data_IF_124920136693
#
_entry.id   IF_124920136693
#
_cell.length_a   1.000
_cell.length_b   1.000
_cell.length_c   1.000
_cell.angle_alpha   90.00
_cell.angle_beta   90.00
_cell.angle_gamma   90.00
#
_symmetry.space_group_name_H-M   'P 1'
#
loop_
_entity.id
_entity.type
_entity.pdbx_description
1 polymer ?
#
# COMPACT_ATOMS: atom_id res chain seq x y z
N UNK A 1 -6.12 12.83 -1.63
CA UNK A 1 -7.26 12.52 -2.40
C UNK A 1 -7.47 12.83 -3.50
N UNK A 2 -7.78 14.21 -3.85
CA UNK A 2 -7.71 14.58 -4.63
C UNK A 2 -6.83 14.70 -5.91
N UNK A 3 -5.71 14.73 -5.37
CA UNK A 3 -4.38 15.07 -6.24
C UNK A 3 -4.32 13.36 -6.96
N UNK A 4 -4.40 12.20 -5.91
CA UNK A 4 -4.85 10.78 -6.31
C UNK A 4 -5.52 10.89 -7.62
N UNK A 5 -7.06 11.06 -7.09
CA UNK A 5 -7.80 10.76 -8.63
C UNK A 5 -7.21 11.75 -9.83
N UNK A 6 -7.13 12.86 -9.44
CA UNK A 6 -6.55 13.69 -10.48
C UNK A 6 -5.58 12.92 -11.18
N UNK A 7 -4.48 12.44 -10.62
CA UNK A 7 -3.11 11.19 -11.09
C UNK A 7 -3.72 9.98 -11.78
N UNK A 8 -5.14 9.62 -11.13
CA UNK A 8 -5.34 8.37 -11.96
C UNK A 8 -6.07 8.88 -12.91
N UNK A 9 -6.84 9.69 -13.01
CA UNK A 9 -7.37 10.17 -14.54
C UNK A 9 -6.78 10.68 -15.23
N UNK A 10 -5.56 11.09 -15.23
CA UNK A 10 -4.10 11.42 -16.24
C UNK A 10 -3.61 9.96 -16.64
N UNK A 11 -3.68 9.22 -15.85
CA UNK A 11 -2.55 7.85 -16.66
C UNK A 11 -3.37 6.54 -16.81
N UNK A 12 -5.00 7.35 -16.49
CA UNK A 12 -5.64 6.22 -17.13
C UNK A 12 -5.83 6.62 -18.82
N UNK A 13 -5.72 7.67 -19.07
CA UNK A 13 -5.44 8.21 -20.35
C UNK A 13 -3.98 7.45 -21.16
N UNK A 14 -3.31 7.23 -20.46
CA UNK A 14 -1.55 6.53 -21.19
C UNK A 14 -1.86 5.36 -21.41
N UNK A 15 -1.56 5.53 -22.57
CA UNK A 15 -1.67 3.55 -23.42
C UNK A 15 -0.43 3.07 -23.02
N UNK A 16 0.54 3.26 -21.65
CA UNK A 16 0.84 2.67 -20.74
C UNK A 16 1.28 1.76 -20.26
N UNK A 17 1.70 0.85 -20.00
CA UNK A 17 1.64 -0.71 -19.23
C UNK A 17 2.61 -0.89 -18.65
N UNK A 18 3.16 -0.52 -17.32
CA UNK A 18 4.00 -1.46 -16.32
C UNK A 18 3.87 -2.44 -15.04
N UNK A 19 4.30 -3.39 -15.23
CA UNK A 19 3.71 -4.64 -14.31
C UNK A 19 3.80 -3.86 -12.77
N UNK A 20 3.10 -4.06 -12.08
CA UNK A 20 2.98 -3.52 -10.29
C UNK A 20 4.41 -4.92 -10.05
N UNK A 21 5.03 -5.14 -9.79
CA UNK A 21 6.01 -5.95 -8.45
C UNK A 21 5.98 -6.29 -7.52
N UNK A 22 4.53 -5.33 -6.72
CA UNK A 22 3.88 -5.32 -5.56
C UNK A 22 2.77 -5.60 -5.58
N UNK A 23 2.29 -6.14 -6.27
CA UNK A 23 0.91 -6.55 -6.35
C UNK A 23 0.86 -7.78 -5.93
N UNK A 24 -0.73 -8.12 -5.43
CA UNK A 24 -1.11 -9.21 -4.23
C UNK A 24 -0.97 -10.81 -5.07
N UNK A 25 -0.48 -10.78 -6.13
CA UNK A 25 -0.03 -11.89 -7.13
C UNK A 25 1.91 -12.31 -6.72
N UNK A 26 2.45 -11.10 -6.23
CA UNK A 26 3.53 -11.79 -5.85
C UNK A 26 4.00 -11.61 -4.79
N UNK A 27 2.97 -11.49 -3.96
CA UNK A 27 2.97 -11.48 -1.95
C UNK A 27 3.61 -12.86 -2.39
N UNK A 28 3.25 -13.93 -2.12
CA UNK A 28 3.46 -15.63 -1.97
C UNK A 28 4.70 -15.59 -2.34
N UNK A 29 5.56 -15.26 -3.76
CA UNK A 29 6.89 -15.92 -3.73
C UNK A 29 7.54 -14.79 -2.64
N UNK A 30 7.08 -13.55 -2.45
CA UNK A 30 7.96 -12.58 -1.73
C UNK A 30 8.04 -13.57 -0.32
N UNK A 31 6.97 -13.95 0.05
CA UNK A 31 7.12 -14.37 1.80
C UNK A 31 7.80 -16.24 1.44
N UNK A 32 7.80 -16.71 0.01
CA UNK A 32 8.46 -17.60 -0.36
C UNK A 32 10.36 -17.42 0.41
N UNK A 33 10.47 -16.46 -0.05
CA UNK A 33 11.70 -15.86 0.11
C UNK A 33 12.50 -15.34 1.24
N UNK A 34 11.12 -15.24 1.80
CA UNK A 34 11.70 -14.35 3.25
C UNK A 34 12.69 -15.45 4.18
N UNK A 35 13.50 -15.46 4.63
CA UNK A 35 14.23 -16.50 5.73
C UNK A 35 14.16 -16.54 7.21
N UNK A 36 13.44 -16.75 7.64
CA UNK A 36 12.40 -17.03 9.02
C UNK A 36 13.69 -18.14 9.87
N UNK A 37 14.45 -17.30 10.44
CA UNK A 37 15.70 -18.13 10.63
C UNK A 37 16.00 -18.46 12.40
N UNK A 38 14.51 -18.30 12.81
CA UNK A 38 14.46 -19.30 13.99
C UNK A 38 13.19 -19.32 14.23
N UNK A 39 12.45 -20.45 15.73
CA UNK A 39 11.45 -20.84 15.98
C UNK A 39 10.58 -19.72 15.99
N UNK A 40 11.70 -18.60 16.78
CA UNK A 40 10.68 -17.23 17.42
C UNK A 40 9.46 -16.71 16.14
N UNK A 41 10.34 -16.97 14.45
CA UNK A 41 9.57 -16.04 13.63
C UNK A 41 8.50 -17.51 13.02
N UNK A 42 8.25 -18.85 13.49
CA UNK A 42 7.29 -19.66 13.30
C UNK A 42 5.95 -19.15 13.56
N UNK A 43 5.30 -18.70 14.98
CA UNK A 43 4.49 -17.83 14.88
C UNK A 43 3.76 -16.78 13.65
N UNK A 44 4.80 -16.30 13.47
CA UNK A 44 4.39 -14.74 12.46
C UNK A 44 4.29 -15.58 11.19
N UNK A 45 5.41 -16.55 10.23
CA UNK A 45 5.49 -17.01 9.05
C UNK A 45 3.63 -17.93 9.29
N UNK A 46 3.39 -18.54 9.76
CA UNK A 46 1.81 -18.86 9.90
C UNK A 46 0.57 -17.82 9.79
N UNK A 47 0.87 -17.04 10.31
CA UNK A 47 -0.04 -15.61 10.78
C UNK A 47 0.46 -15.30 9.17
N UNK A 48 0.99 -14.91 8.63
CA UNK A 48 1.42 -14.41 6.98
C UNK A 48 0.51 -15.54 6.26
N UNK A 49 1.03 -16.40 6.39
CA UNK A 49 0.77 -17.41 5.10
C UNK A 49 -1.04 -17.47 5.61
N UNK A 50 -1.72 -17.47 6.45
CA UNK A 50 -3.04 -17.58 6.63
C UNK A 50 -3.97 -16.35 6.50
N UNK A 51 -3.08 -15.24 7.03
CA UNK A 51 -3.60 -13.77 6.07
C UNK A 51 -3.98 -13.82 4.56
N UNK A 52 -2.51 -14.14 4.09
CA UNK A 52 -1.99 -14.20 2.20
C UNK A 52 -3.32 -14.90 1.85
N UNK A 53 -3.43 -16.06 1.96
CA UNK A 53 -4.49 -16.93 1.39
C UNK A 53 -5.92 -16.25 1.67
N UNK A 54 -6.47 -15.60 2.79
CA UNK A 54 -7.77 -15.32 3.04
C UNK A 54 -7.66 -14.05 2.21
N UNK A 55 -6.93 -13.12 2.13
CA UNK A 55 -7.07 -12.14 1.11
C UNK A 55 -6.88 -12.06 -0.15
N UNK A 56 -6.16 -13.17 -0.40
CA UNK A 56 -5.96 -14.09 -2.11
C UNK A 56 -7.62 -14.32 -2.08
N UNK A 57 -8.30 -15.20 -1.20
CA UNK A 57 -9.61 -15.42 -1.39
C UNK A 57 -10.86 -14.74 -1.93
N UNK A 58 -10.47 -13.47 -1.40
CA UNK A 58 -11.73 -12.13 -1.23
C UNK A 58 -10.71 -10.85 -1.96
N UNK A 59 -10.12 -11.21 -2.73
CA UNK A 59 -9.32 -10.05 -3.20
C UNK A 59 -10.45 -9.78 -4.72
N UNK A 60 -10.49 -8.40 -4.63
CA UNK A 60 -11.43 -8.08 -5.75
C UNK A 60 -10.76 -8.67 -7.30
N UNK A 61 -12.26 -9.02 -7.67
CA UNK A 61 -11.68 -8.79 -9.19
C UNK A 61 -12.47 -7.76 -9.92
N UNK A 62 -12.06 -7.46 -11.18
CA UNK A 62 -12.53 -6.18 -12.30
C UNK A 62 -13.03 -5.03 -11.77
N UNK A 63 -12.43 -4.60 -10.81
CA UNK A 63 -12.23 -2.74 -10.16
C UNK A 63 -11.32 -1.76 -11.78
N UNK A 64 -11.83 -0.46 -11.33
CA UNK A 64 -11.21 0.12 -12.35
C UNK A 64 -9.95 0.35 -12.15
N UNK A 65 -9.27 0.39 -12.71
CA UNK A 65 -7.70 0.27 -12.92
C UNK A 65 -6.48 1.07 -13.90
N UNK A 66 -5.46 1.04 -13.71
CA UNK A 66 -4.68 1.96 -14.43
C UNK A 66 -3.07 1.90 -13.65
N UNK A 67 -2.36 2.98 -13.88
CA UNK A 67 -0.90 3.00 -13.35
C UNK A 67 -1.42 3.87 -11.86
N UNK A 68 -0.97 3.40 -10.83
CA UNK A 68 -0.72 3.92 -9.98
C UNK A 68 0.29 4.45 -9.18
N UNK A 69 1.27 5.33 -8.70
CA UNK A 69 2.18 4.98 -7.27
C UNK A 69 2.63 4.02 -6.73
N UNK A 70 1.77 3.31 -6.12
CA UNK A 70 2.15 2.00 -5.82
C UNK A 70 2.55 2.43 -4.10
N UNK A 71 3.37 3.87 -3.69
CA UNK A 71 3.84 4.40 -2.41
C UNK A 71 3.83 5.16 -1.82
N UNK A 72 3.04 5.81 -1.63
CA UNK A 72 2.27 7.05 -1.39
C UNK A 72 2.41 7.19 0.47
N UNK A 73 3.23 7.06 0.68
CA UNK A 73 4.01 7.46 1.76
C UNK A 73 4.04 9.24 2.06
N UNK A 74 4.43 9.44 3.51
CA UNK A 74 4.19 11.25 4.08
C UNK A 74 5.49 11.57 3.03
N UNK A 75 6.55 10.86 2.94
CA UNK A 75 7.80 10.68 2.57
C UNK A 75 8.13 11.41 0.80
N UNK A 76 6.83 10.77 0.63
CA UNK A 76 7.27 10.81 -0.79
C UNK A 76 5.91 11.91 -1.11
N UNK A 77 5.33 12.82 -0.66
CA UNK A 77 4.53 13.93 -0.67
C UNK A 77 4.91 14.79 0.32
N UNK A 78 4.83 16.12 -1.19
CA UNK A 78 5.54 17.43 -0.29
C UNK A 78 4.81 18.46 -0.62
N UNK A 79 4.87 19.39 0.62
CA UNK A 79 4.15 20.50 0.79
C UNK A 79 4.21 21.92 0.68
N UNK A 80 3.78 22.72 0.55
CA UNK A 80 4.68 24.13 0.65
C UNK A 80 3.19 25.03 0.58
N UNK A 81 3.49 25.69 1.85
CA UNK A 81 2.28 26.44 2.38
C UNK A 81 0.77 25.79 2.37
N UNK A 82 1.05 24.32 2.89
CA UNK A 82 0.16 23.89 3.15
C UNK A 82 -1.02 23.60 2.11
N UNK A 83 0.18 23.81 0.86
CA UNK A 83 -1.02 22.91 -0.56
C UNK A 83 0.53 22.16 -0.91
N UNK A 84 -0.80 20.68 -1.54
CA UNK A 84 0.55 20.23 -2.06
C UNK A 84 1.28 20.54 -3.22
N UNK A 85 2.93 20.53 -2.95
CA UNK A 85 3.40 21.15 -4.31
C UNK A 85 4.00 19.55 -5.22
N UNK A 86 4.08 18.74 -4.72
CA UNK A 86 4.37 17.81 -5.75
C UNK A 86 4.43 16.16 -5.02
N UNK A 87 4.53 15.52 -5.68
CA UNK A 87 4.72 13.59 -5.53
C UNK A 87 5.85 13.22 -5.97
N UNK A 88 6.86 12.95 -5.10
CA UNK A 88 7.87 12.14 -5.74
C UNK A 88 7.97 10.52 -5.72
N UNK A 89 9.26 10.05 -6.17
CA UNK A 89 9.48 8.84 -6.06
C UNK A 89 8.33 7.57 -6.59
N UNK A 90 8.10 7.74 -7.96
CA UNK A 90 7.32 6.73 -8.84
C UNK A 90 8.50 5.38 -9.41
N UNK A 91 9.11 4.82 -8.08
CA UNK A 91 9.86 3.67 -8.46
C UNK A 91 8.47 2.39 -8.57
N UNK A 92 8.21 2.45 -7.72
CA UNK A 92 6.95 1.30 -7.66
C UNK A 92 5.65 1.31 -8.28
N UNK A 93 5.79 2.88 -9.06
CA UNK A 93 4.60 2.74 -10.17
C UNK A 93 4.00 1.67 -10.98
N UNK A 94 2.74 1.44 -11.52
CA UNK A 94 2.78 -0.07 -12.17
C UNK A 94 1.03 0.03 -12.11
N UNK A 95 0.68 -0.92 -13.16
CA UNK A 95 -0.76 -0.91 -13.03
C UNK A 95 -1.24 -1.84 -11.96
N UNK A 96 -2.38 -1.44 -11.45
CA UNK A 96 -3.03 -1.94 -10.38
C UNK A 96 -4.45 -1.33 -10.01
N UNK A 97 -5.04 -1.92 -9.18
CA UNK A 97 -6.72 -0.76 -8.79
C UNK A 97 -6.11 0.40 -8.45
N UNK A 98 -7.27 1.26 -8.64
CA UNK A 98 -7.43 2.23 -8.12
C UNK A 98 -7.50 2.79 -6.62
N UNK A 99 -8.13 1.88 -6.25
CA UNK A 99 -8.57 1.75 -4.94
C UNK A 99 -7.54 1.28 -4.05
N UNK A 100 -6.61 0.63 -4.81
CA UNK A 100 -5.78 -0.33 -4.10
C UNK A 100 -4.36 0.66 -3.88
N UNK A 101 -4.12 2.20 -4.56
CA UNK A 101 -3.48 2.67 -4.09
C UNK A 101 -4.26 3.89 -3.08
N UNK A 102 -5.66 4.20 -3.18
CA UNK A 102 -6.31 4.62 -1.41
C UNK A 102 -6.10 3.81 -0.34
N UNK A 103 -6.13 2.34 -0.78
CA UNK A 103 -5.99 1.65 0.74
C UNK A 103 -4.34 2.11 1.09
N UNK A 104 -3.58 2.28 0.01
CA UNK A 104 -2.37 1.91 0.47
C UNK A 104 -2.08 4.15 1.17
N UNK A 105 -2.66 4.47 0.66
CA UNK A 105 -2.65 5.95 1.39
C UNK A 105 -3.72 6.03 2.43
N UNK A 106 -4.32 5.33 2.89
CA UNK A 106 -5.64 5.06 4.12
C UNK A 106 -4.08 4.73 5.49
N UNK A 107 -3.55 3.25 4.97
CA UNK A 107 -2.63 2.54 5.93
C UNK A 107 -1.18 3.13 6.23
N UNK A 108 -0.88 4.28 4.90
CA UNK A 108 0.04 5.52 5.41
C UNK A 108 -0.43 6.68 6.03
N UNK A 109 -1.31 6.95 5.79
CA UNK A 109 -1.88 8.53 6.48
C UNK A 109 -2.75 8.68 6.98
N UNK A 110 -3.32 8.07 7.43
CA UNK A 110 -4.69 7.50 8.32
C UNK A 110 -4.92 7.10 9.53
N UNK A 111 -3.33 6.99 10.12
CA UNK A 111 -2.99 6.73 11.39
C UNK A 111 -2.69 7.96 12.37
N UNK A 112 -2.58 7.47 13.86
CA UNK A 112 -2.78 8.77 14.52
C UNK A 112 -1.67 7.98 15.47
N UNK A 113 -0.21 8.04 15.79
CA UNK A 113 0.33 7.75 16.99
C UNK A 113 -0.09 8.11 18.20
N UNK A 114 -0.64 7.34 19.37
CA UNK A 114 -0.78 7.62 20.70
C UNK A 114 0.06 6.79 21.63
N UNK A 115 0.99 7.13 22.48
CA UNK A 115 1.77 6.36 23.22
C UNK A 115 2.49 5.94 22.09
N UNK A 116 2.53 4.53 22.82
CA UNK A 116 2.89 2.97 21.67
C UNK A 116 2.03 2.57 20.68
N UNK A 117 0.81 3.15 19.99
CA UNK A 117 -0.45 2.14 19.59
C UNK A 117 -0.87 3.11 18.55
N UNK A 118 -0.95 2.73 17.05
CA UNK A 118 -1.29 3.27 16.42
C UNK A 118 -3.06 2.90 16.56
N UNK A 119 -3.51 4.48 16.08
CA UNK A 119 -5.25 4.16 16.09
C UNK A 119 -5.56 5.07 14.65
N UNK A 120 -6.44 4.09 14.09
CA UNK A 120 -6.90 4.73 13.09
C UNK A 120 -7.50 6.20 13.11
N UNK A 121 -7.07 6.67 12.39
CA UNK A 121 -8.15 8.29 12.22
C UNK A 121 -8.77 8.48 10.56
N UNK A 122 -10.47 7.82 11.72
CA UNK A 122 -11.70 8.00 11.12
C UNK A 122 -11.83 9.13 10.28
N UNK A 123 -11.62 10.78 10.44
CA UNK A 123 -11.65 12.05 9.99
C UNK A 123 -10.72 12.04 8.83
N UNK A 124 -9.55 11.62 9.01
CA UNK A 124 -8.30 10.96 7.60
C UNK A 124 -8.28 10.72 6.65
N UNK A 125 -9.48 9.60 7.07
CA UNK A 125 -9.95 8.47 6.33
C UNK A 125 -11.11 9.37 5.34
N UNK A 126 -12.17 10.11 5.96
CA UNK A 126 -13.14 10.48 5.31
C UNK A 126 -12.43 11.58 4.73
N UNK A 127 -11.78 12.57 4.41
CA UNK A 127 -10.90 13.89 4.10
C UNK A 127 -10.49 13.21 3.11
N UNK A 128 -10.01 12.01 3.10
CA UNK A 128 -9.14 11.10 1.92
C UNK A 128 -10.15 11.35 0.30
N UNK A 129 -11.18 10.17 1.14
CA UNK A 129 -12.27 9.85 0.13
C UNK A 129 -12.98 11.25 -0.46
N UNK A 130 -13.97 11.87 0.60
CA UNK A 130 -13.82 13.36 0.15
C UNK A 130 -13.25 13.59 -1.18
N UNK A 131 -11.90 13.71 -0.77
CA UNK A 131 -10.95 15.01 -1.29
C UNK A 131 -11.37 13.80 -2.97
N UNK A 132 -10.97 12.15 -2.68
CA UNK A 132 -10.86 11.37 -4.11
C UNK A 132 -12.69 11.90 -4.37
N UNK A 133 -13.78 11.65 -4.21
CA UNK A 133 -14.81 11.88 -5.14
C UNK A 133 -14.59 13.04 -5.21
N UNK A 134 -14.58 13.87 -4.94
CA UNK A 134 -14.36 15.53 -5.60
C UNK A 134 -13.72 15.09 -7.24
N UNK A 135 -13.69 14.49 -7.31
CA UNK A 135 -12.64 14.65 -8.63
C UNK A 135 -13.23 13.06 -9.48
N UNK A 136 -13.26 11.97 -8.51
CA UNK A 136 -13.38 10.44 -9.40
C UNK A 136 -14.24 10.21 -8.45
N UNK A 137 -15.36 9.81 -8.95
CA UNK A 137 -17.03 8.86 -8.15
C UNK A 137 -16.06 7.34 -7.41
N UNK A 138 -16.20 6.83 -6.59
CA UNK A 138 -16.42 5.77 -5.87
C UNK A 138 -17.17 5.17 -6.19
N UNK A 139 -17.60 3.68 -6.69
CA UNK A 139 -18.81 3.00 -6.62
C UNK A 139 -18.63 2.28 -5.65
N UNK A 140 -20.16 1.72 -5.24
CA UNK A 140 -20.15 0.72 -4.15
C UNK A 140 -19.57 -0.62 -4.00
N UNK A 141 -18.88 -1.28 -5.20
CA UNK A 141 -18.30 -2.15 -5.28
C UNK A 141 -16.66 -1.60 -4.58
N UNK A 142 -15.76 -0.43 -5.06
CA UNK A 142 -15.02 -0.19 -4.68
C UNK A 142 -15.05 0.19 -3.04
N UNK A 143 -16.06 0.68 -3.13
CA UNK A 143 -15.80 0.96 -1.26
C UNK A 143 -16.01 -0.36 -0.70
N UNK A 144 -16.94 -1.36 -0.95
CA UNK A 144 -16.79 -2.92 -0.45
C UNK A 144 -15.15 -3.57 -0.62
N UNK A 145 -14.57 -2.70 -1.07
CA UNK A 145 -13.16 -3.77 -1.54
C UNK A 145 -12.06 -3.12 -0.32
N UNK A 146 -12.21 -1.83 0.09
CA UNK A 146 -11.60 -1.30 0.32
C UNK A 146 -11.01 -1.66 2.01
N UNK A 147 -11.52 -2.23 2.48
CA UNK A 147 -11.28 -3.26 3.78
C UNK A 147 -10.12 -4.30 3.38
N UNK A 148 -10.21 -5.31 1.99
CA UNK A 148 -9.38 -6.24 1.88
C UNK A 148 -8.51 -5.62 1.16
N UNK A 149 -8.62 -4.76 0.33
CA UNK A 149 -7.36 -3.79 -0.01
C UNK A 149 -6.23 -3.64 1.21
N UNK A 150 -6.77 -2.45 1.81
CA UNK A 150 -6.13 -2.46 3.27
C UNK A 150 -5.17 -3.28 3.74
N UNK A 151 -5.86 -4.45 4.01
CA UNK A 151 -5.03 -5.81 4.37
C UNK A 151 -4.07 -6.24 4.06
N UNK A 152 -4.72 -6.09 1.92
CA UNK A 152 -3.56 -6.67 1.67
C UNK A 152 -2.02 -5.64 1.41
N UNK A 153 -2.06 -4.27 1.68
CA UNK A 153 -1.39 -3.19 1.13
C UNK A 153 -0.86 -3.21 2.87
N UNK A 154 -1.44 -3.50 3.93
CA UNK A 154 -0.69 -3.72 5.07
C UNK A 154 0.40 -5.27 5.31
N UNK A 155 -0.10 -6.23 4.76
CA UNK A 155 0.76 -7.29 4.36
C UNK A 155 2.32 -7.06 3.53
N UNK A 156 1.78 -6.56 2.27
CA UNK A 156 2.76 -6.21 0.85
C UNK A 156 3.53 -5.38 2.22
N UNK A 157 3.37 -4.31 2.87
CA UNK A 157 4.46 -3.45 3.78
C UNK A 157 5.30 -4.42 4.61
N UNK A 158 4.55 -5.53 5.67
CA UNK A 158 5.12 -6.10 6.38
C UNK A 158 6.35 -7.07 5.71
N UNK A 159 5.89 -7.97 4.45
CA UNK A 159 6.47 -8.67 3.52
C UNK A 159 7.56 -8.04 3.25
N UNK A 160 7.54 -6.77 2.24
CA UNK A 160 9.07 -5.85 2.11
C UNK A 160 9.67 -5.59 3.11
N UNK A 161 9.60 -5.11 4.07
CA UNK A 161 10.11 -4.87 5.61
C UNK A 161 10.97 -6.26 5.88
N UNK A 162 9.76 -7.66 6.20
CA UNK A 162 10.86 -8.76 6.88
C UNK A 162 12.12 -9.63 5.38
N UNK A 163 11.54 -8.80 4.41
CA UNK A 163 12.41 -9.75 3.41
C UNK A 163 13.81 -8.77 3.46
N UNK A 164 13.73 -7.10 3.27
CA UNK A 164 14.72 -6.56 3.26
C UNK A 164 15.54 -6.43 4.83
N UNK A 165 14.95 -7.13 6.02
CA UNK A 165 15.25 -7.59 7.24
C UNK A 165 16.06 -8.25 7.12
N UNK A 166 15.98 -9.68 6.26
CA UNK A 166 16.20 -10.96 5.90
C UNK A 166 17.58 -11.14 4.84
N UNK A 167 17.20 -10.45 4.37
CA UNK A 167 18.40 -10.47 2.86
C UNK A 167 19.60 -9.26 2.43
N UNK A 168 19.54 -8.10 3.95
CA UNK A 168 19.78 -7.21 3.62
C UNK A 168 21.53 -7.38 4.11
N UNK A 169 22.70 -7.36 3.75
CA UNK A 169 24.27 -7.52 4.27
C UNK A 169 24.38 -6.53 5.75
N UNK A 170 24.64 -6.97 6.85
CA UNK A 170 25.15 -5.56 7.99
C UNK A 170 25.69 -4.76 7.33
N UNK A 171 26.29 -4.64 6.45
CA UNK A 171 27.58 -3.82 6.09
C UNK A 171 27.04 -3.03 4.60
N UNK A 172 25.76 -3.11 4.50
CA UNK A 172 24.64 -2.10 3.80
C UNK A 172 24.91 -1.12 4.62
N UNK A 173 24.82 0.00 3.88
CA UNK A 173 25.10 1.51 4.23
C UNK A 173 23.59 2.23 4.32
N UNK A 174 22.40 0.91 4.33
CA UNK A 174 20.97 1.39 4.52
C UNK A 174 20.57 0.98 5.54
N UNK A 175 19.73 1.77 6.66
CA UNK A 175 19.41 2.05 7.80
C UNK A 175 17.57 0.54 7.62
N UNK A 176 17.93 -0.17 7.71
CA UNK A 176 16.68 -1.42 8.04
C UNK A 176 15.96 -0.62 8.72
N UNK A 177 14.29 -0.51 8.04
CA UNK A 177 13.40 -0.32 8.98
C UNK A 177 12.93 -1.48 9.75
N UNK A 178 12.75 -1.48 11.14
CA UNK A 178 12.94 -2.75 12.25
C UNK A 178 11.40 -3.07 11.57
N UNK A 179 10.86 -4.46 11.11
CA UNK A 179 9.44 -4.83 11.26
C UNK A 179 8.54 -5.07 12.06
N UNK A 180 8.97 -4.94 13.33
CA UNK A 180 8.39 -5.06 14.71
C UNK A 180 7.77 -3.41 15.25
#
# INVERSE_FOLDING_TARGET
GKITARMHLVTKKLKLYRKNSMSIKNLNPLLKSIKFKSNKFSKLEFFLKNNLKDINRYWPKNLPNGIIHGDLFIDNIFFKKNKLSGILDFYFAGNDYFMYEIAICINALCFDLKGKKFIINKQKIKSLIEGYESVKKISSREKSAINVLCRGAALRYLLTRLYDYSNTPKTALIKIKNPN
#
